data_IF_983388401130
#
_entry.id   IF_983388401130
#
_cell.length_a   1.000
_cell.length_b   1.000
_cell.length_c   1.000
_cell.angle_alpha   90.00
_cell.angle_beta   90.00
_cell.angle_gamma   90.00
#
_symmetry.space_group_name_H-M   'P 1'
#
loop_
_entity.id
_entity.type
_entity.pdbx_description
1 polymer ?
#
# COMPACT_ATOMS: atom_id res chain seq x y z
N UNK A 1 -2.74 5.23 -4.80
CA UNK A 1 -2.36 3.77 -4.76
C UNK A 1 -3.60 3.14 -5.74
N UNK A 2 -4.57 3.87 -5.97
CA UNK A 2 -5.75 3.52 -7.19
C UNK A 2 -5.11 3.28 -8.48
N UNK A 3 -4.50 4.29 -8.49
CA UNK A 3 -3.15 4.01 -10.51
C UNK A 3 -2.91 2.76 -10.67
N UNK A 4 -2.24 2.54 -9.45
CA UNK A 4 -0.53 1.14 -9.15
C UNK A 4 -1.74 0.23 -9.12
N UNK A 5 -2.85 -0.02 -8.31
CA UNK A 5 -4.02 -1.34 -8.09
C UNK A 5 -4.94 -1.40 -9.77
N UNK A 6 -5.27 -0.49 -10.61
CA UNK A 6 -5.61 -0.19 -12.02
C UNK A 6 -4.68 -0.79 -12.43
N UNK A 7 -3.37 -0.30 -12.78
CA UNK A 7 -2.28 -0.59 -13.60
C UNK A 7 -1.59 -2.58 -13.06
N UNK A 8 -1.74 -2.85 -12.15
CA UNK A 8 -1.63 -4.11 -11.69
C UNK A 8 -2.40 -4.86 -12.12
N UNK A 9 -3.87 -4.70 -12.20
CA UNK A 9 -5.17 -5.95 -12.77
C UNK A 9 -4.91 -5.75 -14.30
N UNK A 10 -4.45 -4.74 -14.53
CA UNK A 10 -4.55 -4.64 -16.03
C UNK A 10 -3.24 -5.74 -16.95
N UNK A 11 -2.54 -5.59 -16.08
CA UNK A 11 -1.06 -6.26 -16.45
C UNK A 11 -1.60 -7.65 -15.88
N UNK A 12 -2.06 -8.32 -15.19
CA UNK A 12 -2.56 -9.33 -14.73
C UNK A 12 -3.40 -9.64 -15.63
N UNK A 13 -4.26 -9.25 -15.89
CA UNK A 13 -5.24 -9.75 -16.83
C UNK A 13 -4.88 -9.85 -18.40
N UNK A 14 -3.89 -9.08 -18.82
CA UNK A 14 -2.82 -9.23 -19.96
C UNK A 14 -2.17 -10.64 -19.99
N UNK A 15 -1.24 -11.18 -18.77
CA UNK A 15 -1.17 -12.06 -18.81
C UNK A 15 -1.57 -13.61 -18.96
N UNK A 16 -3.23 -13.38 -18.30
CA UNK A 16 -3.52 -14.49 -18.89
C UNK A 16 -4.21 -14.81 -20.36
N UNK A 17 -4.11 -13.77 -21.00
CA UNK A 17 -4.55 -13.82 -22.24
C UNK A 17 -3.26 -14.23 -23.58
N UNK A 18 -1.99 -13.70 -23.21
CA UNK A 18 -0.57 -13.87 -23.74
C UNK A 18 0.34 -13.56 -22.72
N UNK A 19 1.53 -13.94 -23.56
CA UNK A 19 3.07 -13.74 -22.30
C UNK A 19 2.86 -12.51 -22.31
N UNK A 20 3.37 -12.04 -21.32
CA UNK A 20 3.97 -10.43 -20.80
C UNK A 20 5.18 -9.93 -21.68
N UNK A 21 5.65 -8.90 -22.08
CA UNK A 21 6.64 -8.42 -22.73
C UNK A 21 7.88 -7.98 -21.59
N UNK A 22 8.96 -8.22 -21.61
CA UNK A 22 9.36 -7.79 -20.67
C UNK A 22 9.72 -6.34 -19.78
N UNK A 23 9.27 -5.19 -20.41
CA UNK A 23 8.85 -3.93 -20.14
C UNK A 23 7.49 -4.36 -19.09
N UNK A 24 6.69 -5.33 -19.91
CA UNK A 24 5.52 -4.84 -19.21
C UNK A 24 5.55 -5.62 -17.66
N UNK A 25 6.78 -6.74 -17.80
CA UNK A 25 6.77 -7.73 -16.78
C UNK A 25 7.76 -6.89 -15.69
N UNK A 26 8.76 -5.98 -15.77
CA UNK A 26 9.15 -5.43 -15.06
C UNK A 26 7.97 -4.46 -14.44
N UNK A 27 7.30 -3.64 -15.07
CA UNK A 27 6.14 -2.83 -14.74
C UNK A 27 5.26 -3.41 -13.83
N UNK A 28 4.85 -4.41 -13.91
CA UNK A 28 4.34 -5.80 -12.57
C UNK A 28 5.29 -5.53 -11.80
N UNK A 29 6.60 -5.74 -11.46
CA UNK A 29 7.36 -5.92 -10.49
C UNK A 29 7.14 -4.62 -9.28
N UNK A 30 7.42 -3.19 -10.35
CA UNK A 30 7.18 -2.18 -9.56
C UNK A 30 5.80 -1.93 -9.12
N UNK A 31 4.67 -2.19 -9.90
CA UNK A 31 3.61 -2.12 -8.86
C UNK A 31 3.35 -3.11 -7.84
N UNK A 32 3.40 -4.09 -8.21
CA UNK A 32 4.14 -5.13 -6.97
C UNK A 32 4.78 -4.74 -5.15
N UNK A 33 5.63 -4.11 -5.78
CA UNK A 33 6.95 -3.58 -4.52
C UNK A 33 6.46 -2.69 -4.05
N UNK A 34 5.70 -0.87 -4.71
CA UNK A 34 4.77 0.03 -4.46
C UNK A 34 3.27 -0.58 -3.87
N UNK A 35 3.10 -2.08 -4.19
CA UNK A 35 2.00 -2.41 -3.35
C UNK A 35 1.99 -2.62 -1.98
N UNK A 36 3.56 -3.76 -1.65
CA UNK A 36 3.94 -3.87 -0.62
C UNK A 36 4.33 -2.88 0.32
N UNK A 37 4.76 -2.29 -0.33
CA UNK A 37 5.71 -0.95 0.79
C UNK A 37 4.11 0.15 1.42
N UNK A 38 3.06 0.47 0.63
CA UNK A 38 2.26 0.96 0.85
C UNK A 38 1.41 -0.14 2.24
N UNK A 39 1.13 -1.03 1.88
CA UNK A 39 0.75 -1.97 3.07
C UNK A 39 1.68 -2.48 4.09
N UNK A 40 2.70 -2.23 3.71
CA UNK A 40 3.93 -2.82 5.30
C UNK A 40 3.77 -1.20 6.11
N UNK A 41 3.40 -0.34 4.94
CA UNK A 41 3.30 0.23 6.44
C UNK A 41 2.40 1.48 6.97
N UNK A 42 1.51 0.94 6.37
CA UNK A 42 -0.32 0.92 6.44
C UNK A 42 -0.15 0.10 7.94
N UNK A 43 0.27 -1.62 7.63
CA UNK A 43 0.24 -2.35 8.33
C UNK A 43 1.26 -1.62 9.68
N UNK A 44 2.55 -1.73 10.01
CA UNK A 44 3.09 -0.73 10.83
C UNK A 44 2.16 0.73 11.57
N UNK A 45 1.61 1.05 10.69
CA UNK A 45 1.13 2.25 11.57
C UNK A 45 -0.18 1.47 12.17
N UNK A 46 -0.98 0.88 11.56
CA UNK A 46 -2.45 0.28 12.76
C UNK A 46 -1.63 -0.18 13.50
N UNK A 47 -0.35 -1.26 13.77
CA UNK A 47 -0.22 -1.86 14.98
C UNK A 47 0.41 -0.91 16.21
N UNK A 48 1.20 -0.08 15.30
CA UNK A 48 1.40 1.02 16.74
C UNK A 48 0.37 2.01 16.93
N UNK A 49 -1.00 2.15 16.25
CA UNK A 49 -1.95 3.02 16.69
C UNK A 49 -2.69 2.07 17.96
N UNK A 50 -2.94 0.55 17.62
CA UNK A 50 -2.77 -0.56 18.81
C UNK A 50 -2.27 -0.32 20.23
N UNK A 51 -1.07 -0.47 19.64
CA UNK A 51 -0.33 -0.11 20.95
C UNK A 51 -0.34 1.11 21.86
N UNK A 52 -0.52 2.18 21.49
CA UNK A 52 -0.78 4.05 21.98
C UNK A 52 -2.29 3.65 22.09
N UNK A 53 -3.18 2.85 21.87
CA UNK A 53 -4.47 2.76 22.76
C UNK A 53 -4.15 2.35 23.63
N UNK A 54 -3.47 0.85 23.39
CA UNK A 54 -3.23 0.13 24.95
C UNK A 54 -2.81 0.65 26.53
N UNK A 55 -1.56 1.56 25.40
CA UNK A 55 -0.99 2.59 26.75
C UNK A 55 -1.64 3.96 27.11
N UNK A 56 -2.94 4.04 26.45
CA UNK A 56 -3.81 5.16 26.90
C UNK A 56 -3.14 6.62 26.60
N UNK A 57 -1.83 6.31 25.20
CA UNK A 57 -1.10 7.15 25.18
C UNK A 57 -1.90 8.09 24.01
N UNK A 58 -2.76 8.90 24.49
CA UNK A 58 -3.65 9.43 23.38
C UNK A 58 -2.97 10.98 22.66
N UNK A 59 -2.07 11.29 22.92
CA UNK A 59 -1.14 12.30 21.94
C UNK A 59 -0.51 11.25 20.92
N UNK A 60 0.16 10.48 20.91
CA UNK A 60 0.45 9.72 20.34
C UNK A 60 -0.41 9.19 19.22
N UNK A 61 -1.41 7.98 20.03
CA UNK A 61 -2.53 7.72 18.90
C UNK A 61 -2.90 8.48 17.69
N UNK A 62 -3.14 10.04 18.07
CA UNK A 62 -3.59 10.97 17.38
C UNK A 62 -2.37 11.44 16.61
N UNK A 63 -1.48 11.61 16.65
CA UNK A 63 -0.24 11.27 15.69
C UNK A 63 0.12 10.34 14.80
N UNK A 64 -0.31 9.02 14.81
CA UNK A 64 -0.30 8.04 13.93
C UNK A 64 -1.75 7.95 13.46
N UNK A 65 -3.04 8.50 13.74
CA UNK A 65 -4.46 8.85 12.90
C UNK A 65 -3.93 9.95 12.00
N UNK A 66 -3.11 10.75 12.36
CA UNK A 66 -2.49 11.97 10.72
C UNK A 66 -1.87 11.27 9.39
N UNK A 67 -1.42 10.38 10.17
CA UNK A 67 -0.29 9.41 9.50
C UNK A 67 -1.12 8.38 8.71
N UNK A 68 -1.55 8.03 9.28
CA UNK A 68 -2.67 6.93 8.26
C UNK A 68 -3.78 7.80 7.39
N UNK A 69 -3.96 8.85 7.75
CA UNK A 69 -4.93 9.80 7.01
C UNK A 69 -4.01 10.06 5.54
N UNK A 70 -3.00 10.62 6.37
CA UNK A 70 -1.83 10.93 4.92
C UNK A 70 -1.36 9.81 4.18
N UNK A 71 -1.49 8.58 4.62
CA UNK A 71 -1.44 7.32 3.72
C UNK A 71 -2.38 7.31 2.51
N UNK A 72 -3.63 7.38 3.32
CA UNK A 72 -4.77 6.82 2.79
C UNK A 72 -4.98 8.31 1.32
N UNK A 73 -4.75 9.14 1.85
CA UNK A 73 -5.59 10.71 0.73
C UNK A 73 -4.23 10.36 0.02
N UNK A 74 -3.26 9.71 -0.21
CA UNK A 74 -2.47 9.70 -1.37
C UNK A 74 -2.94 8.08 -2.18
N UNK A 75 -3.94 7.78 -1.93
CA UNK A 75 -4.71 6.74 -2.52
C UNK A 75 -5.27 7.30 -4.70
#
# INVERSE_FOLDING_TARGET
>A
MLIVHQRMAELWTLRKSRKLTEAEQSELFLCLEANANHLWKKAKLENLSLCASMTQDYDWLHDICAQLEKLEARQ
#
